data_IF_934986372852
#
_entry.id   IF_934986372852
#
_cell.length_a   1.000
_cell.length_b   1.000
_cell.length_c   1.000
_cell.angle_alpha   90.00
_cell.angle_beta   90.00
_cell.angle_gamma   90.00
#
_symmetry.space_group_name_H-M   'P 1'
#
loop_
_entity.id
_entity.type
_entity.pdbx_description
1 polymer ?
#
# COMPACT_ATOMS: atom_id res chain seq x y z
N UNK A 1 8.56 -10.21 42.34
CA UNK A 1 7.25 -10.56 42.57
C UNK A 1 6.63 -8.93 42.04
N UNK A 2 7.01 -7.39 42.96
CA UNK A 2 6.92 -6.29 42.79
C UNK A 2 7.26 -5.86 41.11
N UNK A 3 8.18 -6.06 40.60
CA UNK A 3 8.54 -5.80 39.72
C UNK A 3 8.01 -6.21 38.45
N UNK A 4 7.52 -7.96 38.52
CA UNK A 4 6.67 -8.16 37.52
C UNK A 4 4.99 -7.69 37.55
N UNK A 5 4.35 -7.43 38.62
CA UNK A 5 3.11 -6.83 38.81
C UNK A 5 3.21 -4.71 37.97
N UNK A 6 4.83 -4.70 38.30
CA UNK A 6 4.59 -3.38 37.94
C UNK A 6 4.91 -3.01 36.46
N UNK A 7 5.51 -4.22 35.84
CA UNK A 7 5.47 -4.25 34.33
C UNK A 7 4.27 -4.52 33.39
N UNK A 8 3.61 -5.55 34.30
CA UNK A 8 2.15 -5.72 33.74
C UNK A 8 1.33 -4.58 33.83
N UNK A 9 1.28 -4.06 34.85
CA UNK A 9 0.48 -2.84 34.96
C UNK A 9 0.91 -2.07 34.07
N UNK A 10 2.04 -1.90 33.63
CA UNK A 10 2.51 -0.34 32.76
C UNK A 10 2.12 -0.91 31.36
N UNK A 11 1.96 -2.60 30.74
CA UNK A 11 2.04 -2.97 29.50
C UNK A 11 0.34 -3.07 29.70
N UNK A 12 -0.93 -2.79 30.66
CA UNK A 12 -2.13 -3.25 30.36
C UNK A 12 -2.14 -2.05 30.37
N UNK A 13 -2.02 -0.33 30.74
CA UNK A 13 -2.22 1.04 30.53
C UNK A 13 -1.30 1.19 29.42
N UNK A 14 -0.58 1.28 28.97
CA UNK A 14 -0.39 0.80 27.76
C UNK A 14 -1.19 1.05 26.65
N UNK A 15 -1.86 -0.42 26.32
CA UNK A 15 -2.49 -1.58 25.91
C UNK A 15 -4.35 -0.53 25.96
N UNK A 16 -4.15 -0.15 27.20
CA UNK A 16 -5.30 0.58 27.58
C UNK A 16 -5.79 2.07 26.81
N UNK A 17 -4.41 2.82 26.45
CA UNK A 17 -4.15 4.03 26.13
C UNK A 17 -3.94 3.66 24.51
N UNK A 18 -3.57 2.80 24.34
CA UNK A 18 -3.24 2.44 22.46
C UNK A 18 -4.85 2.14 22.21
N UNK A 19 -5.33 1.43 22.90
CA UNK A 19 -6.79 1.28 22.36
C UNK A 19 -7.97 2.31 22.23
N UNK A 20 -8.07 3.21 23.66
CA UNK A 20 -8.71 4.33 23.62
C UNK A 20 -8.21 5.24 22.23
N UNK A 21 -7.18 5.29 22.39
CA UNK A 21 -6.52 6.27 20.98
C UNK A 21 -6.87 6.06 19.81
N UNK A 22 -6.86 4.80 19.06
CA UNK A 22 -7.03 4.09 17.89
C UNK A 22 -8.68 4.18 17.44
N UNK A 23 -9.19 3.85 18.91
CA UNK A 23 -10.96 3.76 18.62
C UNK A 23 -11.83 4.94 18.71
N UNK A 24 -10.77 6.64 19.23
CA UNK A 24 -10.93 7.68 19.61
C UNK A 24 -10.66 8.37 18.16
N UNK A 25 -9.44 8.14 17.42
CA UNK A 25 -8.78 8.14 16.30
C UNK A 25 -10.04 7.82 14.95
N UNK A 26 -10.31 6.64 15.11
CA UNK A 26 -11.19 5.89 14.16
C UNK A 26 -12.48 5.88 14.41
N UNK A 27 -12.88 6.89 15.55
CA UNK A 27 -14.38 7.63 15.63
C UNK A 27 -14.24 8.83 14.50
N UNK A 28 -13.16 9.26 15.01
CA UNK A 28 -13.06 10.72 14.46
C UNK A 28 -12.92 11.14 13.15
N UNK A 29 -12.16 10.12 12.05
CA UNK A 29 -11.90 9.71 10.74
C UNK A 29 -13.48 9.95 10.31
N UNK A 30 -14.10 8.21 10.72
CA UNK A 30 -15.60 8.15 10.39
C UNK A 30 -16.89 9.09 10.67
N UNK A 31 -16.75 10.01 11.67
CA UNK A 31 -17.52 10.82 11.89
C UNK A 31 -16.98 12.12 11.43
N UNK A 32 -16.40 12.78 11.12
CA UNK A 32 -16.06 13.94 10.46
C UNK A 32 -16.10 13.52 8.67
N UNK A 33 -15.52 12.25 8.36
CA UNK A 33 -16.19 11.76 6.84
C UNK A 33 -17.38 11.79 6.74
N UNK A 34 -18.48 11.30 7.65
CA UNK A 34 -19.93 11.60 7.71
C UNK A 34 -20.61 13.06 7.80
N UNK A 35 -20.04 13.91 8.37
CA UNK A 35 -20.55 14.96 9.13
C UNK A 35 -20.09 16.16 7.63
N UNK A 36 -19.13 15.75 6.97
CA UNK A 36 -18.28 16.31 5.48
C UNK A 36 -19.32 16.22 4.32
N UNK A 37 -19.72 14.62 4.36
CA UNK A 37 -20.89 14.22 3.42
C UNK A 37 -22.54 14.96 4.20
N UNK A 38 -22.66 15.05 5.08
CA UNK A 38 -24.37 15.79 5.49
C UNK A 38 -23.61 17.14 4.60
N UNK A 39 -23.07 17.78 5.23
CA UNK A 39 -22.46 19.18 4.97
C UNK A 39 -22.86 19.66 3.90
N UNK A 40 -21.99 18.72 2.59
CA UNK A 40 -22.31 18.77 1.03
C UNK A 40 -23.48 18.19 0.63
N UNK A 41 -24.43 17.27 0.87
CA UNK A 41 -25.37 17.21 1.09
C UNK A 41 -26.52 18.00 1.47
N UNK A 42 -26.34 18.88 2.51
CA UNK A 42 -27.09 19.60 2.69
C UNK A 42 -26.76 21.29 1.65
N UNK A 43 -25.80 21.02 1.30
CA UNK A 43 -25.23 22.57 0.53
C UNK A 43 -26.16 22.08 -0.58
N UNK A 44 -25.88 21.15 -1.29
CA UNK A 44 -26.34 20.74 -2.84
C UNK A 44 -27.81 20.98 -2.70
N UNK A 45 -28.41 20.98 -1.47
CA UNK A 45 -30.32 20.71 -1.32
C UNK A 45 -30.35 22.17 -1.66
N UNK A 46 -29.45 23.03 -0.48
CA UNK A 46 -29.55 24.68 -0.23
C UNK A 46 -29.56 25.19 -2.05
N UNK A 47 -28.95 24.84 -2.12
CA UNK A 47 -28.08 25.42 -3.15
C UNK A 47 -27.93 25.14 -4.99
N UNK A 48 -28.52 24.16 -5.11
CA UNK A 48 -28.97 23.77 -6.54
C UNK A 48 -30.49 24.06 -6.27
N UNK A 49 -30.22 25.81 -6.66
CA UNK A 49 -31.51 26.34 -7.22
C UNK A 49 -30.92 27.03 -8.28
N UNK A 50 -31.03 26.76 -9.65
CA UNK A 50 -29.79 27.16 -10.67
C UNK A 50 -28.43 27.09 -10.93
N UNK A 51 -28.21 26.07 -11.26
CA UNK A 51 -27.50 26.43 -13.32
C UNK A 51 -27.16 25.20 -13.69
N UNK A 52 -27.70 24.65 -14.73
CA UNK A 52 -27.51 23.54 -15.77
C UNK A 52 -26.64 24.38 -16.61
N UNK A 53 -25.00 24.15 -16.88
CA UNK A 53 -24.07 24.47 -17.66
C UNK A 53 -22.75 23.27 -17.68
N UNK A 54 -23.19 22.68 -18.34
CA UNK A 54 -21.72 21.63 -18.56
C UNK A 54 -21.25 22.36 -19.81
N UNK A 55 -19.71 22.57 -18.88
CA UNK A 55 -18.74 23.22 -19.97
C UNK A 55 -18.12 21.99 -20.15
N UNK A 56 -18.77 21.29 -21.51
CA UNK A 56 -17.16 20.31 -21.72
C UNK A 56 -16.23 20.99 -22.81
N UNK A 57 -15.23 20.63 -21.41
CA UNK A 57 -13.84 20.94 -21.78
C UNK A 57 -13.22 20.13 -23.56
N UNK A 58 -12.57 20.48 -24.17
CA UNK A 58 -12.25 19.74 -25.46
C UNK A 58 -11.47 19.23 -25.26
N UNK A 59 -11.58 17.66 -25.07
CA UNK A 59 -10.66 16.54 -24.98
C UNK A 59 -9.36 16.95 -26.36
N UNK A 60 -8.22 17.27 -26.38
CA UNK A 60 -7.39 17.36 -27.16
C UNK A 60 -6.18 16.54 -26.55
N UNK A 61 -5.76 15.44 -27.24
CA UNK A 61 -4.50 14.86 -26.76
C UNK A 61 -4.04 13.85 -25.41
N UNK A 62 -5.45 13.43 -24.71
CA UNK A 62 -5.03 12.99 -23.50
C UNK A 62 -4.63 11.87 -23.20
N UNK A 63 -5.06 10.91 -24.64
CA UNK A 63 -5.31 9.54 -24.90
C UNK A 63 -3.68 8.53 -24.73
N UNK A 64 -2.35 9.37 -24.65
CA UNK A 64 -1.60 8.86 -24.94
C UNK A 64 -0.33 8.41 -23.74
N UNK A 65 -1.20 9.25 -23.00
CA UNK A 65 -0.17 9.16 -21.47
C UNK A 65 -0.79 7.89 -20.45
N UNK A 66 1.02 7.09 -19.85
CA UNK A 66 0.49 5.88 -19.01
C UNK A 66 -0.67 6.48 -17.45
N UNK A 67 -1.57 5.74 -17.34
CA UNK A 67 -1.61 6.08 -16.27
C UNK A 67 -1.46 6.14 -15.01
N UNK A 68 -1.50 6.92 -13.73
CA UNK A 68 -0.61 6.43 -12.61
C UNK A 68 -2.05 6.02 -11.75
N UNK A 69 -1.33 5.02 -10.87
CA UNK A 69 -1.81 4.43 -9.47
C UNK A 69 -1.96 3.96 -8.93
N UNK A 70 -2.68 4.96 -7.90
CA UNK A 70 -2.29 5.44 -6.29
C UNK A 70 -2.95 4.25 -5.39
N UNK A 71 -2.09 3.29 -5.22
CA UNK A 71 -2.07 2.31 -4.20
C UNK A 71 -2.02 2.00 -2.29
N UNK A 72 -2.96 2.76 -2.08
CA UNK A 72 -3.31 2.55 -0.57
C UNK A 72 -2.59 1.32 0.44
N UNK A 73 -2.32 1.74 1.45
CA UNK A 73 -1.60 0.63 2.40
C UNK A 73 -2.97 0.43 3.07
N UNK A 74 -1.96 -0.21 4.40
CA UNK A 74 -3.80 -0.93 5.80
C UNK A 74 -4.17 0.30 6.01
N UNK A 75 -5.28 0.12 6.45
CA UNK A 75 -6.52 0.84 6.60
C UNK A 75 -6.87 1.90 5.54
N UNK A 76 -6.41 1.68 4.56
CA UNK A 76 -6.87 2.97 3.43
C UNK A 76 -7.99 2.24 2.80
N UNK A 77 -8.32 3.26 1.83
CA UNK A 77 -9.57 3.12 0.78
C UNK A 77 -9.45 3.86 -0.32
N UNK A 78 -10.20 3.22 -1.48
CA UNK A 78 -10.29 3.57 -2.70
C UNK A 78 -10.87 5.17 -2.81
N UNK A 79 -11.22 5.77 -4.37
CA UNK A 79 -12.00 6.56 -4.28
C UNK A 79 -13.44 6.30 -4.44
N UNK A 80 -13.86 7.46 -3.68
CA UNK A 80 -15.37 7.11 -3.14
C UNK A 80 -16.03 6.57 -2.27
N UNK A 81 -15.28 6.09 -1.20
CA UNK A 81 -15.05 5.83 0.05
C UNK A 81 -14.74 6.40 1.00
N UNK A 82 -15.53 6.49 2.30
CA UNK A 82 -15.51 7.39 3.15
C UNK A 82 -15.88 9.03 2.63
N UNK A 83 -16.96 9.00 2.01
CA UNK A 83 -17.73 9.90 1.33
C UNK A 83 -16.65 10.91 0.43
N UNK A 84 -16.87 12.00 1.31
CA UNK A 84 -15.41 13.22 0.25
C UNK A 84 -14.40 13.29 1.05
N UNK A 85 -13.87 12.34 1.99
CA UNK A 85 -12.58 12.08 2.11
C UNK A 85 -11.74 11.04 1.70
N UNK A 86 -10.43 11.92 0.94
CA UNK A 86 -9.44 11.10 -0.24
C UNK A 86 -8.31 10.44 0.84
N UNK A 87 -7.99 9.52 0.94
CA UNK A 87 -6.93 8.65 1.39
C UNK A 87 -5.45 9.17 0.86
N UNK A 88 -5.02 9.86 -0.25
CA UNK A 88 -4.06 10.40 -0.94
C UNK A 88 -4.35 12.21 -0.76
N UNK A 89 -5.30 12.48 -0.03
CA UNK A 89 -5.16 13.52 0.27
C UNK A 89 -5.43 14.61 -1.07
N UNK A 90 -5.86 14.15 -1.93
CA UNK A 90 -6.68 15.44 -3.33
C UNK A 90 -5.49 15.07 -4.62
N UNK A 91 -4.59 14.27 -4.26
CA UNK A 91 -3.54 14.03 -5.37
C UNK A 91 -3.89 13.35 -6.45
N UNK A 92 -4.77 12.77 -6.59
CA UNK A 92 -5.53 12.15 -7.26
C UNK A 92 -6.06 13.16 -8.04
N UNK A 93 -6.28 14.19 -7.89
CA UNK A 93 -6.57 15.48 -8.77
C UNK A 93 -5.65 16.27 -9.39
N UNK A 94 -4.32 16.08 -8.98
CA UNK A 94 -3.58 16.45 -9.26
C UNK A 94 -3.19 16.41 -10.93
N UNK A 95 -3.54 15.39 -11.67
CA UNK A 95 -3.23 15.03 -12.94
C UNK A 95 -4.46 14.46 -13.33
N UNK A 96 -4.41 14.44 -14.74
CA UNK A 96 -5.47 14.16 -15.41
C UNK A 96 -5.83 12.41 -15.65
N UNK A 97 -5.12 11.35 -15.91
CA UNK A 97 -5.18 9.95 -15.68
C UNK A 97 -4.08 9.42 -13.95
N UNK A 98 -5.26 9.76 -13.13
CA UNK A 98 -4.79 9.08 -12.12
C UNK A 98 -5.86 8.33 -11.21
N UNK A 99 -5.77 6.64 -11.10
CA UNK A 99 -6.49 5.83 -10.87
C UNK A 99 -6.19 5.80 -9.22
N UNK A 100 -7.41 5.40 -8.29
CA UNK A 100 -7.06 4.95 -7.11
C UNK A 100 -8.13 3.99 -6.55
N UNK A 101 -8.02 2.27 -6.80
CA UNK A 101 -8.34 1.42 -6.65
C UNK A 101 -9.00 1.34 -4.99
N UNK A 102 -9.78 0.49 -4.84
CA UNK A 102 -10.29 0.42 -3.39
C UNK A 102 -10.50 -1.20 -3.42
N UNK A 103 -9.08 -1.32 -2.98
CA UNK A 103 -8.87 -3.05 -2.64
C UNK A 103 -9.04 -3.04 -0.97
N UNK A 104 -9.00 -4.68 -0.28
CA UNK A 104 -9.33 -4.75 0.71
C UNK A 104 -7.99 -4.48 1.82
N UNK A 105 -8.74 -3.21 2.77
CA UNK A 105 -8.05 -2.39 3.45
C UNK A 105 -7.10 -3.48 4.70
N UNK A 106 -7.31 -3.98 4.91
CA UNK A 106 -6.86 -5.62 5.80
C UNK A 106 -6.59 -6.76 5.41
N UNK A 107 -6.62 -7.03 3.63
CA UNK A 107 -6.58 -8.33 2.86
C UNK A 107 -5.15 -8.54 2.87
N UNK A 108 -4.78 -10.26 2.62
CA UNK A 108 -3.40 -10.22 2.78
C UNK A 108 -2.27 -9.34 1.29
N UNK A 109 -1.46 -8.87 1.32
CA UNK A 109 -0.84 -8.84 -0.33
C UNK A 109 -1.06 -9.42 -1.47
N UNK A 110 -0.76 -10.51 -0.99
CA UNK A 110 -1.26 -11.49 -2.46
C UNK A 110 -3.21 -10.98 -2.99
N UNK A 111 -3.93 -10.95 -2.19
CA UNK A 111 -4.98 -11.13 -2.64
C UNK A 111 -5.56 -9.41 -2.78
N UNK A 112 -4.87 -8.28 -2.46
CA UNK A 112 -5.09 -7.22 -2.43
C UNK A 112 -4.28 -7.36 -4.51
N UNK A 113 -3.07 -7.61 -4.62
CA UNK A 113 -2.70 -7.86 -5.70
C UNK A 113 -3.26 -8.21 -7.09
N UNK A 114 -4.19 -9.40 -6.63
CA UNK A 114 -5.11 -9.64 -7.33
C UNK A 114 -6.29 -9.03 -7.59
N UNK A 115 -7.20 -8.63 -6.68
CA UNK A 115 -7.63 -7.57 -6.63
C UNK A 115 -7.11 -6.23 -7.39
N UNK A 116 -6.63 -5.55 -7.11
CA UNK A 116 -5.60 -5.03 -8.17
C UNK A 116 -5.64 -4.70 -9.78
N UNK A 117 -5.28 -6.63 -10.14
CA UNK A 117 -5.17 -6.71 -11.16
C UNK A 117 -6.91 -6.29 -11.42
N UNK A 118 -7.87 -6.95 -11.58
CA UNK A 118 -9.13 -7.00 -11.95
C UNK A 118 -9.80 -5.94 -12.01
N UNK A 119 -9.40 -4.95 -10.93
CA UNK A 119 -9.55 -3.54 -11.12
C UNK A 119 -9.14 -2.74 -11.91
N UNK A 120 -8.02 -3.06 -12.91
CA UNK A 120 -7.91 -2.80 -13.80
C UNK A 120 -8.24 -2.94 -15.05
N UNK A 121 -8.29 -4.64 -15.28
CA UNK A 121 -8.03 -5.23 -16.34
C UNK A 121 -9.69 -5.52 -16.42
N UNK A 122 -10.68 -5.43 -15.66
CA UNK A 122 -11.86 -6.05 -15.44
C UNK A 122 -12.27 -7.58 -15.32
N UNK A 123 -13.16 -8.07 -14.89
CA UNK A 123 -13.46 -9.07 -14.74
C UNK A 123 -13.65 -10.05 -13.48
N UNK A 124 -13.94 -11.01 -12.77
CA UNK A 124 -14.08 -11.64 -11.95
C UNK A 124 -12.32 -11.51 -10.97
N UNK A 125 -12.38 -11.16 -9.91
CA UNK A 125 -11.29 -12.00 -9.32
C UNK A 125 -11.03 -12.97 -9.11
N UNK A 126 -9.94 -13.98 -9.17
CA UNK A 126 -9.57 -14.78 -8.82
C UNK A 126 -8.41 -14.89 -8.27
N UNK A 127 -8.30 -15.82 -6.84
CA UNK A 127 -7.37 -15.42 -5.82
C UNK A 127 -6.74 -17.24 -6.11
N UNK A 128 -6.66 -17.58 -7.31
CA UNK A 128 -5.86 -18.71 -7.44
C UNK A 128 -6.64 -19.80 -6.56
N UNK A 129 -7.16 -21.30 -7.31
CA UNK A 129 -7.53 -22.36 -6.43
C UNK A 129 -6.24 -22.81 -5.39
N UNK A 130 -5.27 -22.72 -5.52
CA UNK A 130 -4.75 -23.50 -4.56
C UNK A 130 -4.45 -22.19 -3.24
N UNK A 131 -4.13 -20.83 -3.45
CA UNK A 131 -4.03 -20.02 -2.15
C UNK A 131 -5.27 -20.08 -1.91
N UNK A 132 -6.68 -20.22 -2.23
CA UNK A 132 -7.59 -20.11 -1.90
C UNK A 132 -7.92 -21.54 -0.61
N UNK A 133 -7.95 -22.83 -1.22
CA UNK A 133 -7.41 -24.18 -0.35
C UNK A 133 -6.76 -23.57 1.18
N UNK A 134 -5.96 -23.30 0.55
CA UNK A 134 -4.62 -23.32 1.54
C UNK A 134 -4.83 -22.21 3.34
N UNK A 135 -5.96 -20.92 2.39
CA UNK A 135 -6.20 -19.98 3.70
C UNK A 135 -7.67 -20.13 3.47
N UNK A 136 -8.16 -21.19 3.29
CA UNK A 136 -9.66 -21.13 3.85
C UNK A 136 -10.71 -20.15 3.10
N UNK A 137 -10.21 -19.61 2.24
CA UNK A 137 -11.56 -18.98 1.80
C UNK A 137 -12.38 -19.08 0.23
N UNK A 138 -13.35 -18.34 -0.44
CA UNK A 138 -13.31 -18.21 -1.70
C UNK A 138 -12.54 -18.46 -3.12
N UNK A 139 -12.03 -18.57 -4.03
CA UNK A 139 -11.46 -18.36 -5.35
C UNK A 139 -11.82 -17.32 -5.61
N UNK A 140 -13.65 -17.32 -5.85
CA UNK A 140 -13.31 -15.95 -6.41
C UNK A 140 -14.15 -15.00 -5.47
N UNK A 141 -14.01 -13.32 -5.95
CA UNK A 141 -13.98 -12.35 -5.28
C UNK A 141 -15.25 -11.45 -5.70
N UNK A 142 -14.70 -10.19 -5.92
CA UNK A 142 -15.75 -9.36 -6.47
C UNK A 142 -15.81 -9.16 -7.85
N UNK A 143 -16.68 -8.66 -8.76
CA UNK A 143 -17.00 -8.66 -10.22
C UNK A 143 -16.41 -6.78 -10.74
N UNK A 144 -15.99 -6.84 -11.58
CA UNK A 144 -15.70 -5.78 -12.06
C UNK A 144 -16.41 -5.64 -13.62
N UNK A 145 -17.32 -5.23 -13.82
CA UNK A 145 -18.03 -5.34 -15.15
C UNK A 145 -16.58 -4.90 -16.13
N UNK A 146 -16.82 -3.63 -15.73
CA UNK A 146 -15.59 -2.23 -16.52
C UNK A 146 -14.54 -2.21 -15.75
N UNK A 147 -13.23 -2.64 -16.03
CA UNK A 147 -11.66 -2.51 -15.60
C UNK A 147 -11.41 -1.18 -16.24
N UNK A 148 -10.79 -0.83 -15.12
CA UNK A 148 -10.43 0.80 -15.25
C UNK A 148 -9.11 1.03 -16.29
N UNK A 149 -9.18 0.22 -16.87
CA UNK A 149 -7.73 0.58 -17.92
C UNK A 149 -7.50 -1.17 -18.57
N UNK A 150 -8.59 -0.92 -19.66
CA UNK A 150 -8.41 -2.67 -20.16
C UNK A 150 -7.48 -2.86 -21.09
N UNK A 151 -6.99 -1.66 -21.80
CA UNK A 151 -5.77 -1.69 -22.84
C UNK A 151 -4.50 -2.14 -21.93
N UNK A 152 -4.40 -2.38 -20.87
CA UNK A 152 -3.04 -2.50 -20.22
C UNK A 152 -2.61 -3.36 -20.83
N UNK A 153 -1.16 -2.89 -20.75
CA UNK A 153 -0.27 -4.36 -21.44
C UNK A 153 0.96 -4.14 -21.72
N UNK A 154 2.28 -4.67 -22.45
CA UNK A 154 3.14 -3.69 -22.50
C UNK A 154 3.48 -2.67 -23.24
N UNK A 155 2.52 -2.63 -24.09
CA UNK A 155 2.91 -1.16 -25.03
C UNK A 155 1.90 0.09 -24.19
N UNK A 156 0.91 -0.89 -23.07
CA UNK A 156 0.57 0.32 -22.31
C UNK A 156 0.39 -0.10 -21.10
N UNK A 157 1.42 0.65 -20.88
CA UNK A 157 2.29 -0.06 -19.27
C UNK A 157 1.76 1.02 -18.17
N UNK A 158 2.21 1.25 -16.80
CA UNK A 158 1.14 1.72 -16.34
C UNK A 158 2.52 2.13 -15.33
N UNK A 159 1.95 3.30 -14.20
CA UNK A 159 3.25 3.77 -13.46
C UNK A 159 2.10 3.34 -12.27
N UNK A 160 2.85 3.05 -10.88
CA UNK A 160 2.55 2.79 -9.69
C UNK A 160 3.05 3.60 -8.24
N UNK A 161 2.19 3.88 -7.82
CA UNK A 161 2.41 5.11 -6.54
C UNK A 161 1.76 4.00 -5.67
N UNK A 162 3.11 3.32 -4.74
CA UNK A 162 2.15 2.44 -3.33
C UNK A 162 2.75 3.28 -2.03
N UNK A 163 1.49 3.54 -1.51
CA UNK A 163 2.00 4.13 -0.11
C UNK A 163 1.92 2.98 1.39
N UNK A 164 2.90 2.81 1.98
CA UNK A 164 2.79 1.57 2.89
C UNK A 164 2.47 0.64 2.33
N UNK A 165 2.49 -0.69 2.89
CA UNK A 165 2.00 -2.20 2.40
C UNK A 165 1.50 -2.12 1.00
N UNK A 166 0.85 -0.89 0.14
CA UNK A 166 0.34 -0.87 -1.28
C UNK A 166 1.86 -1.17 -1.84
N UNK A 167 2.60 -0.42 -1.67
CA UNK A 167 4.07 -0.69 -2.05
C UNK A 167 4.51 -2.08 -2.44
N UNK A 168 4.40 -3.05 -1.16
CA UNK A 168 4.23 -4.64 -1.38
C UNK A 168 3.37 -5.15 -2.70
N UNK A 169 2.41 -4.47 -2.26
CA UNK A 169 1.08 -5.05 -3.40
C UNK A 169 1.58 -4.84 -5.06
N UNK A 170 2.02 -3.80 -4.81
CA UNK A 170 2.33 -3.83 -6.47
C UNK A 170 3.64 -4.37 -7.32
N UNK A 171 4.49 -4.60 -5.99
CA UNK A 171 5.73 -6.12 -6.41
C UNK A 171 5.42 -7.14 -6.25
N UNK A 172 4.21 -7.54 -5.83
CA UNK A 172 3.76 -9.19 -5.88
C UNK A 172 2.69 -9.22 -6.83
N UNK A 173 1.92 -7.96 -7.65
CA UNK A 173 1.39 -7.92 -8.73
C UNK A 173 2.29 -7.99 -10.09
N UNK A 174 3.21 -7.29 -10.00
CA UNK A 174 4.69 -7.14 -11.07
C UNK A 174 5.49 -8.78 -11.01
N UNK A 175 5.37 -9.42 -9.31
CA UNK A 175 5.86 -10.54 -10.13
C UNK A 175 5.02 -11.51 -10.71
N UNK A 176 3.82 -11.84 -10.03
CA UNK A 176 2.61 -12.16 -10.72
C UNK A 176 2.55 -12.21 -12.21
N UNK A 177 2.42 -10.82 -12.59
CA UNK A 177 2.45 -10.40 -14.48
C UNK A 177 3.81 -11.21 -14.93
N UNK A 178 4.86 -11.65 -14.26
CA UNK A 178 6.19 -12.44 -14.94
C UNK A 178 5.87 -13.75 -14.48
N UNK A 179 4.85 -14.02 -13.75
CA UNK A 179 4.78 -15.27 -13.69
C UNK A 179 3.74 -15.68 -14.57
N UNK A 180 2.94 -15.04 -14.75
CA UNK A 180 1.81 -15.21 -15.87
C UNK A 180 0.72 -16.28 -14.85
N UNK A 181 0.24 -15.32 -13.21
CA UNK A 181 -0.57 -16.15 -12.63
C UNK A 181 -1.75 -15.98 -13.07
N UNK A 182 -2.33 -15.61 -14.32
CA UNK A 182 -3.83 -14.60 -14.13
C UNK A 182 -4.21 -15.43 -15.72
N UNK A 183 -5.04 -16.65 -15.45
CA UNK A 183 -5.85 -17.80 -15.66
C UNK A 183 -6.41 -16.47 -16.86
N UNK A 184 -6.57 -17.03 -18.14
CA UNK A 184 -7.19 -15.80 -19.35
C UNK A 184 -6.04 -14.91 -19.92
N UNK A 185 -4.86 -14.46 -19.21
CA UNK A 185 -4.14 -13.65 -19.78
C UNK A 185 -2.70 -14.19 -19.74
N UNK A 186 -2.11 -15.26 -20.83
CA UNK A 186 -1.02 -15.89 -21.03
C UNK A 186 0.04 -14.71 -21.50
N UNK A 187 -0.27 -13.47 -22.08
CA UNK A 187 0.72 -12.74 -22.77
C UNK A 187 1.40 -12.07 -21.61
N UNK A 188 0.65 -11.68 -20.20
CA UNK A 188 1.24 -10.69 -19.50
C UNK A 188 2.44 -11.03 -18.86
N UNK A 189 3.50 -10.03 -18.55
CA UNK A 189 4.68 -9.80 -18.09
C UNK A 189 4.66 -8.70 -17.55
N UNK A 190 6.27 -8.77 -16.93
CA UNK A 190 6.72 -7.30 -16.18
C UNK A 190 6.93 -6.22 -16.47
N UNK A 191 7.11 -6.48 -17.59
CA UNK A 191 6.86 -5.40 -18.28
C UNK A 191 5.25 -4.20 -18.47
N UNK A 192 4.81 -4.86 -17.90
CA UNK A 192 3.11 -3.97 -17.65
C UNK A 192 3.43 -2.75 -16.98
N UNK A 193 4.24 -3.15 -16.23
CA UNK A 193 4.92 -1.96 -15.21
C UNK A 193 5.74 -1.47 -15.60
N UNK A 194 5.25 0.09 -15.71
CA UNK A 194 6.81 1.03 -16.00
C UNK A 194 7.56 1.73 -15.15
N UNK A 195 6.67 1.53 -13.81
CA UNK A 195 7.80 2.04 -12.70
C UNK A 195 6.67 1.93 -11.41
N UNK A 196 7.13 1.94 -10.32
CA UNK A 196 6.59 1.70 -8.84
C UNK A 196 7.62 2.72 -7.96
N UNK A 197 6.77 3.77 -7.74
CA UNK A 197 6.99 4.95 -6.38
C UNK A 197 6.64 3.89 -4.86
N UNK A 198 7.35 3.94 -4.03
CA UNK A 198 7.05 3.86 -3.07
C UNK A 198 7.34 4.79 -2.22
N UNK A 199 6.50 5.18 -1.70
CA UNK A 199 5.70 6.39 -0.30
C UNK A 199 5.87 5.55 1.01
N UNK A 200 7.17 5.82 1.77
CA UNK A 200 6.63 4.86 3.31
C UNK A 200 6.50 3.56 3.06
N UNK A 201 7.48 2.86 1.59
CA UNK A 201 7.12 1.32 2.20
C UNK A 201 7.43 0.78 2.73
N UNK A 202 6.46 -0.49 3.13
CA UNK A 202 6.90 -1.92 4.10
C UNK A 202 7.77 -2.70 3.32
N UNK A 203 8.70 -2.42 2.51
CA UNK A 203 9.65 -3.43 1.63
C UNK A 203 10.11 -4.42 2.47
N UNK A 204 10.64 -4.47 3.65
CA UNK A 204 11.10 -5.28 4.22
C UNK A 204 10.66 -5.66 6.00
N UNK A 205 9.32 -5.66 5.99
CA UNK A 205 8.34 -5.25 6.97
C UNK A 205 8.23 -4.06 8.06
N UNK A 206 7.71 -4.42 8.90
CA UNK A 206 8.18 -3.64 10.70
C UNK A 206 8.13 -4.03 11.80
N UNK A 207 8.83 -3.82 12.83
CA UNK A 207 9.09 -4.06 13.98
C UNK A 207 7.17 -3.99 15.23
N UNK A 208 6.89 -2.61 14.29
CA UNK A 208 5.44 -2.57 15.04
C UNK A 208 4.29 -3.18 15.08
N UNK A 209 4.60 -4.79 14.07
CA UNK A 209 3.42 -5.40 13.95
C UNK A 209 3.88 -6.56 15.49
N UNK A 210 5.05 -6.52 16.34
CA UNK A 210 5.05 -7.06 17.32
C UNK A 210 4.69 -6.40 18.15
N UNK A 211 5.06 -5.53 18.25
CA UNK A 211 4.37 -4.16 19.58
C UNK A 211 2.88 -4.50 19.18
N UNK A 212 1.87 -4.61 18.50
CA UNK A 212 0.85 -4.24 18.16
C UNK A 212 0.18 -5.48 18.99
N UNK A 213 1.12 -6.47 17.99
CA UNK A 213 0.38 -8.03 19.01
C UNK A 213 1.00 -9.48 17.79
N UNK A 214 1.59 -9.36 16.68
CA UNK A 214 2.05 -10.40 15.99
C UNK A 214 3.12 -11.15 17.03
N UNK A 215 3.56 -12.47 17.24
CA UNK A 215 4.39 -13.10 17.65
C UNK A 215 5.40 -13.37 16.88
N UNK A 216 6.59 -12.32 17.53
CA UNK A 216 8.22 -12.70 17.06
C UNK A 216 8.39 -14.04 16.78
N UNK A 217 7.91 -15.29 17.17
CA UNK A 217 8.06 -16.07 17.09
C UNK A 217 8.43 -17.14 15.60
N UNK A 218 6.90 -16.62 14.85
CA UNK A 218 6.35 -16.76 13.52
C UNK A 218 6.32 -16.21 12.81
N UNK A 219 6.31 -14.68 12.90
CA UNK A 219 5.87 -13.82 12.40
C UNK A 219 4.22 -13.53 12.18
N UNK A 220 3.51 -14.72 12.77
CA UNK A 220 2.26 -14.77 12.08
C UNK A 220 1.09 -14.45 13.08
N UNK A 221 1.08 -15.36 14.05
CA UNK A 221 -0.17 -16.06 15.76
C UNK A 221 -0.04 -14.83 15.98
N UNK A 222 -0.99 -14.29 16.72
CA UNK A 222 -1.77 -13.18 17.79
C UNK A 222 -1.53 -13.52 19.21
N UNK A 223 -0.47 -12.60 19.83
CA UNK A 223 -0.37 -12.76 21.52
C UNK A 223 -1.93 -12.90 21.81
N UNK A 224 -2.08 -13.08 22.95
CA UNK A 224 -3.45 -13.83 23.48
C UNK A 224 -3.82 -12.14 24.39
N UNK A 225 -2.88 -11.52 25.10
CA UNK A 225 -3.41 -9.83 24.98
C UNK A 225 -2.93 -8.92 24.34
N UNK A 226 -2.73 -8.29 23.48
CA UNK A 226 -2.72 -7.11 22.38
C UNK A 226 -3.68 -6.29 22.02
N UNK A 227 -3.13 -5.55 21.20
CA UNK A 227 -4.34 -4.23 20.64
C UNK A 227 -4.55 -4.69 19.52
N UNK A 228 -4.11 -5.66 18.42
CA UNK A 228 -4.35 -6.49 17.37
C UNK A 228 -5.66 -7.50 18.16
N UNK A 229 -5.41 -8.54 19.01
CA UNK A 229 -7.18 -8.85 19.40
C UNK A 229 -8.35 -8.00 19.64
N UNK A 230 -7.89 -6.75 20.17
CA UNK A 230 -9.10 -5.66 20.62
C UNK A 230 -9.72 -5.62 18.65
N UNK A 231 -8.68 -5.25 17.76
CA UNK A 231 -9.06 -4.70 16.69
C UNK A 231 -9.78 -5.82 15.59
N UNK A 232 -8.85 -7.23 16.26
CA UNK A 232 -9.65 -8.97 15.14
C UNK A 232 -10.66 -8.78 15.55
N UNK A 233 -11.42 -8.67 17.13
CA UNK A 233 -12.92 -8.38 17.57
C UNK A 233 -13.62 -7.79 17.15
N UNK A 234 -13.18 -6.54 16.80
CA UNK A 234 -14.34 -5.36 16.20
C UNK A 234 -14.48 -5.81 14.65
N UNK A 235 -13.22 -6.25 13.96
CA UNK A 235 -13.27 -6.55 12.30
C UNK A 235 -14.11 -8.02 12.47
N UNK A 236 -14.30 -8.92 12.99
CA UNK A 236 -15.04 -9.90 13.12
C UNK A 236 -16.41 -9.79 13.51
N UNK A 237 -16.77 -8.85 13.98
CA UNK A 237 -17.81 -8.18 14.59
C UNK A 237 -18.24 -7.19 13.59
N UNK A 238 -18.17 -6.66 12.42
CA UNK A 238 -17.97 -5.88 11.78
C UNK A 238 -18.41 -6.42 10.54
N UNK A 239 -17.41 -7.58 10.11
CA UNK A 239 -18.05 -8.35 8.89
C UNK A 239 -19.09 -9.33 9.14
N UNK A 240 -18.96 -9.86 10.45
CA UNK A 240 -20.17 -10.95 10.91
C UNK A 240 -21.71 -10.10 10.86
N UNK A 241 -21.98 -9.04 11.32
CA UNK A 241 -23.02 -8.12 11.14
C UNK A 241 -23.19 -7.27 10.13
N UNK A 242 -22.57 -7.71 8.67
CA UNK A 242 -22.57 -7.84 7.41
C UNK A 242 -23.78 -6.39 6.88
N UNK A 243 -23.59 -5.20 7.91
CA UNK A 243 -24.45 -3.51 7.32
C UNK A 243 -24.26 -3.25 6.21
N UNK A 244 -25.22 -3.10 5.07
CA UNK A 244 -25.02 -3.25 3.42
C UNK A 244 -24.47 -1.59 3.63
N UNK A 245 -24.94 -0.73 4.68
CA UNK A 245 -24.86 0.85 3.70
C UNK A 245 -23.56 0.49 4.87
N UNK A 246 -23.25 0.55 5.76
CA UNK A 246 -21.83 0.39 6.42
C UNK A 246 -20.76 0.03 5.39
N UNK A 247 -21.10 -1.24 4.69
CA UNK A 247 -20.07 -2.24 4.16
C UNK A 247 -19.32 -1.16 2.46
N UNK A 248 -20.57 -0.07 2.13
CA UNK A 248 -20.70 0.22 1.47
C UNK A 248 -19.71 1.43 1.64
N UNK A 249 -20.19 1.62 2.72
CA UNK A 249 -19.46 2.98 2.93
C UNK A 249 -17.28 3.33 3.19
N UNK A 250 -17.47 1.90 3.89
CA UNK A 250 -15.99 1.38 4.39
C UNK A 250 -15.72 0.43 4.34
N UNK A 251 -15.11 -0.80 3.66
CA UNK A 251 -15.18 -1.70 3.43
C UNK A 251 -13.07 -2.77 4.13
N UNK A 252 -13.60 -3.75 4.76
CA UNK A 252 -12.01 -4.61 5.54
C UNK A 252 -12.04 -5.40 4.30
N UNK A 253 -12.48 -6.07 3.58
CA UNK A 253 -12.05 -6.86 2.20
C UNK A 253 -11.93 -8.08 2.53
N UNK A 254 -12.78 -8.84 3.43
CA UNK A 254 -13.08 -9.93 3.55
C UNK A 254 -14.10 -10.80 2.78
N UNK A 255 -15.12 -10.22 2.15
CA UNK A 255 -16.06 -10.83 1.40
C UNK A 255 -15.56 -12.26 1.16
N UNK A 256 -14.78 -12.41 0.51
CA UNK A 256 -14.42 -13.91 -0.21
C UNK A 256 -14.07 -14.54 1.02
N UNK A 257 -13.70 -14.79 2.22
CA UNK A 257 -13.91 -15.07 3.14
C UNK A 257 -15.52 -15.54 3.85
N UNK A 258 -16.40 -15.13 3.48
CA UNK A 258 -18.20 -15.37 3.95
C UNK A 258 -18.41 -15.25 5.31
N UNK A 259 -17.95 -14.57 5.80
CA UNK A 259 -18.07 -14.04 7.24
C UNK A 259 -19.92 -13.84 7.93
N UNK A 260 -20.18 -13.36 7.00
CA UNK A 260 -21.91 -12.96 7.07
C UNK A 260 -22.43 -13.65 8.10
N UNK A 261 -23.46 -12.92 9.36
CA UNK A 261 -24.20 -13.66 10.16
C UNK A 261 -25.02 -14.42 9.46
N UNK A 262 -25.96 -14.11 8.04
CA UNK A 262 -26.25 -14.97 7.27
C UNK A 262 -25.68 -16.18 6.80
N UNK A 263 -24.42 -16.08 6.14
CA UNK A 263 -24.05 -17.58 5.88
C UNK A 263 -23.53 -18.63 7.01
N UNK A 264 -22.85 -18.11 8.29
CA UNK A 264 -22.20 -18.58 9.12
C UNK A 264 -22.96 -18.81 10.77
N UNK A 265 -23.90 -17.70 10.82
CA UNK A 265 -24.81 -17.78 11.89
C UNK A 265 -23.66 -17.64 13.13
N UNK A 266 -23.90 -17.75 14.34
CA UNK A 266 -23.73 -17.27 15.63
C UNK A 266 -21.88 -18.34 15.84
N UNK A 267 -22.62 -19.83 15.49
CA UNK A 267 -21.18 -20.85 15.59
C UNK A 267 -20.27 -20.96 14.59
N UNK A 268 -19.83 -20.11 13.68
CA UNK A 268 -19.10 -19.41 12.94
C UNK A 268 -18.68 -18.35 13.41
N UNK A 269 -19.08 -17.47 14.26
CA UNK A 269 -18.81 -16.47 14.77
C UNK A 269 -18.02 -16.51 15.59
N UNK A 270 -18.55 -17.92 16.59
CA UNK A 270 -17.34 -18.44 17.64
C UNK A 270 -16.60 -19.09 16.90
N UNK A 271 -16.21 -19.63 16.13
CA UNK A 271 -15.19 -20.41 14.85
C UNK A 271 -14.27 -19.14 14.61
N UNK A 272 -14.94 -17.83 14.16
CA UNK A 272 -13.63 -17.01 13.78
C UNK A 272 -12.96 -16.26 14.68
N UNK A 273 -14.21 -16.23 16.05
CA UNK A 273 -13.19 -15.18 17.09
C UNK A 273 -12.12 -16.71 17.94
N UNK A 274 -12.07 -17.90 18.53
CA UNK A 274 -11.56 -18.99 18.62
C UNK A 274 -10.07 -19.37 16.79
N UNK A 275 -10.27 -18.25 16.17
CA UNK A 275 -9.36 -18.57 14.90
C UNK A 275 -9.10 -19.91 14.63
N UNK A 276 -10.45 -20.28 14.41
CA UNK A 276 -10.35 -21.93 14.08
C UNK A 276 -10.67 -21.65 12.23
N UNK A 277 -11.29 -20.46 12.13
CA UNK A 277 -11.71 -20.06 10.55
C UNK A 277 -11.83 -18.90 10.22
N UNK A 278 -11.92 -17.98 9.08
CA UNK A 278 -11.54 -16.85 8.46
C UNK A 278 -10.12 -16.72 8.36
N UNK A 279 -9.85 -15.12 8.13
CA UNK A 279 -8.51 -14.31 7.81
C UNK A 279 -7.39 -14.77 9.16
N UNK A 280 -8.03 -14.60 9.99
CA UNK A 280 -7.02 -14.33 11.70
C UNK A 280 -6.71 -16.14 11.79
N UNK A 281 -7.16 -16.76 11.22
CA UNK A 281 -6.92 -18.31 11.32
C UNK A 281 -5.39 -18.60 11.31
N UNK A 282 -5.12 -20.39 11.82
CA UNK A 282 -3.66 -20.41 11.22
C UNK A 282 -3.51 -20.03 9.40
N UNK A 283 -3.83 -20.04 8.49
CA UNK A 283 -3.66 -19.52 7.29
C UNK A 283 -3.23 -17.91 7.63
N UNK A 284 -3.58 -17.18 8.57
CA UNK A 284 -2.61 -16.04 8.63
C UNK A 284 -2.89 -15.11 7.24
N UNK A 285 -3.83 -15.27 6.53
CA UNK A 285 -4.27 -14.57 5.03
C UNK A 285 -5.07 -13.21 5.45
N UNK A 286 -3.92 -12.59 5.62
CA UNK A 286 -4.07 -10.86 5.93
C UNK A 286 -3.17 -10.04 5.97
N UNK A 287 -3.47 -8.67 6.43
CA UNK A 287 -1.98 -7.78 6.13
C UNK A 287 -0.86 -8.12 6.88
N UNK A 288 -1.07 -8.01 8.37
CA UNK A 288 0.05 -8.40 9.10
C UNK A 288 1.11 -8.94 9.17
N UNK A 289 0.47 -10.27 9.15
CA UNK A 289 1.80 -11.48 8.89
C UNK A 289 2.49 -11.15 7.48
N UNK A 290 2.37 -9.93 6.30
CA UNK A 290 2.69 -9.79 5.38
C UNK A 290 3.61 -8.70 5.62
N UNK A 291 3.09 -7.92 6.62
CA UNK A 291 4.32 -6.71 7.23
C UNK A 291 5.00 -7.45 8.45
N UNK A 292 5.02 -8.59 8.83
CA UNK A 292 6.19 -8.54 9.79
C UNK A 292 7.47 -8.86 8.87
N UNK A 293 8.87 -8.72 9.75
CA UNK A 293 10.21 -8.96 8.98
C UNK A 293 9.98 -10.70 8.70
N UNK A 294 9.46 -11.67 8.93
CA UNK A 294 9.36 -13.03 8.72
C UNK A 294 8.97 -13.07 7.33
N UNK A 295 7.63 -11.98 7.21
CA UNK A 295 6.31 -12.53 6.30
C UNK A 295 7.10 -11.95 5.33
N UNK A 296 7.86 -10.37 5.46
CA UNK A 296 8.21 -9.50 4.35
C UNK A 296 9.30 -10.36 3.71
N UNK A 297 10.44 -10.59 4.56
CA UNK A 297 11.54 -11.74 3.90
C UNK A 297 10.66 -12.88 2.92
N UNK A 298 9.79 -13.83 3.22
CA UNK A 298 9.50 -14.64 2.57
C UNK A 298 8.82 -13.93 1.37
N UNK A 299 7.69 -13.15 1.41
CA UNK A 299 7.80 -12.45 0.27
C UNK A 299 8.53 -12.33 -0.57
N UNK A 300 9.62 -11.49 -0.07
CA UNK A 300 10.94 -10.97 -1.03
C UNK A 300 11.51 -11.65 -1.51
N UNK A 301 11.71 -13.29 -1.08
CA UNK A 301 12.67 -14.47 -1.48
C UNK A 301 12.41 -14.75 -2.60
N UNK A 302 11.15 -14.39 -2.85
CA UNK A 302 10.34 -14.70 -4.51
C UNK A 302 10.00 -13.64 -5.39
N UNK A 303 10.14 -12.78 -5.25
CA UNK A 303 10.37 -10.73 -5.59
C UNK A 303 11.28 -10.74 -6.51
N UNK A 304 11.39 -9.86 -7.32
CA UNK A 304 12.54 -9.64 -8.39
C UNK A 304 12.47 -8.48 -8.42
N UNK A 305 13.47 -7.71 -9.12
CA UNK A 305 13.37 -6.52 -9.49
C UNK A 305 13.65 -6.40 -11.32
N UNK A 306 13.32 -6.11 -11.73
CA UNK A 306 13.16 -6.04 -13.12
C UNK A 306 13.74 -4.71 -14.12
N UNK A 307 14.88 -5.42 -15.04
CA UNK A 307 15.47 -4.77 -15.59
C UNK A 307 14.89 -3.69 -16.19
N UNK A 308 13.58 -3.80 -16.45
CA UNK A 308 12.85 -2.75 -17.57
C UNK A 308 11.61 -1.75 -17.08
N UNK A 309 12.08 -2.16 -15.37
CA UNK A 309 11.04 -0.63 -14.73
C UNK A 309 12.10 0.08 -13.87
N UNK A 310 11.25 1.01 -13.75
CA UNK A 310 12.25 2.20 -12.77
C UNK A 310 11.36 2.03 -10.83
N UNK A 311 12.58 2.12 -10.08
CA UNK A 311 12.09 2.11 -8.85
C UNK A 311 12.33 3.31 -7.90
N UNK A 312 11.31 3.57 -7.07
CA UNK A 312 11.67 5.26 -6.03
C UNK A 312 10.67 4.81 -4.88
N UNK A 313 12.06 5.11 -3.94
CA UNK A 313 11.79 4.59 -2.25
C UNK A 313 11.39 6.23 -1.51
N UNK A 314 10.67 6.77 -1.07
CA UNK A 314 10.96 8.11 -0.28
C UNK A 314 10.85 7.41 1.15
N UNK A 315 11.49 6.93 1.92
CA UNK A 315 11.64 6.79 3.26
C UNK A 315 11.56 7.56 3.71
N UNK A 316 10.68 7.33 5.36
CA UNK A 316 10.26 8.17 6.17
C UNK A 316 10.94 8.23 7.37
N UNK A 317 11.46 9.15 8.53
CA UNK A 317 12.23 8.88 9.52
C UNK A 317 11.51 10.60 10.58
N UNK A 318 11.08 10.16 11.54
CA UNK A 318 10.73 10.75 12.88
C UNK A 318 12.08 10.79 14.08
N UNK A 319 12.68 10.17 13.68
CA UNK A 319 13.53 10.02 14.53
C UNK A 319 15.32 11.02 14.83
N UNK A 320 15.52 10.72 16.06
CA UNK A 320 16.74 11.93 16.40
C UNK A 320 18.03 10.87 16.68
N UNK A 321 18.94 10.90 16.53
CA UNK A 321 20.03 10.31 17.65
C UNK A 321 21.19 11.62 18.49
N UNK A 322 20.28 12.28 19.53
CA UNK A 322 21.13 13.11 20.55
C UNK A 322 22.35 12.53 20.90
N UNK A 323 23.79 13.02 20.52
CA UNK A 323 24.42 12.64 20.24
C UNK A 323 25.06 11.23 21.02
N UNK A 324 24.95 10.82 19.20
CA UNK A 324 24.99 9.33 19.20
C UNK A 324 24.51 8.25 20.32
N UNK A 325 23.74 8.88 21.32
CA UNK A 325 23.92 7.31 22.63
C UNK A 325 22.05 6.56 21.91
N UNK A 326 21.12 7.76 22.22
CA UNK A 326 19.40 6.79 21.97
C UNK A 326 18.95 7.41 20.97
N UNK A 327 17.94 6.51 20.34
CA UNK A 327 17.29 7.32 19.10
C UNK A 327 16.03 7.25 19.89
N UNK A 328 15.81 8.80 19.51
CA UNK A 328 14.08 9.40 20.19
C UNK A 328 13.28 9.87 19.05
N UNK A 329 12.37 10.49 19.28
CA UNK A 329 11.40 11.20 18.84
C UNK A 329 11.57 12.15 18.30
N UNK A 330 11.85 12.84 17.42
CA UNK A 330 12.49 13.99 16.41
C UNK A 330 11.94 15.42 17.15
N UNK A 331 10.38 15.17 17.62
CA UNK A 331 10.24 15.88 18.03
C UNK A 331 8.32 16.01 18.18
N UNK A 332 7.85 16.56 19.46
CA UNK A 332 6.13 16.23 19.46
C UNK A 332 5.08 17.06 18.33
N UNK A 333 5.48 17.94 18.23
CA UNK A 333 5.08 18.77 17.22
C UNK A 333 4.90 18.37 15.92
N UNK A 334 5.95 17.84 15.06
CA UNK A 334 6.51 16.83 13.56
C UNK A 334 5.46 15.90 13.91
N UNK A 335 5.34 14.73 14.69
CA UNK A 335 4.89 13.61 14.57
C UNK A 335 3.14 13.50 14.79
N UNK A 336 2.53 12.88 14.46
CA UNK A 336 1.16 12.66 15.04
C UNK A 336 0.99 12.27 15.68
N UNK A 337 -0.13 12.55 16.64
CA UNK A 337 -0.57 12.03 18.08
C UNK A 337 -0.67 10.72 18.18
N UNK A 338 -0.97 9.85 16.87
CA UNK A 338 -1.37 8.61 17.07
C UNK A 338 -0.40 7.87 17.05
N UNK A 339 0.87 8.28 16.46
CA UNK A 339 2.07 7.58 16.00
C UNK A 339 3.26 7.77 17.28
N UNK A 340 3.12 9.20 17.97
CA UNK A 340 4.16 9.59 18.82
C UNK A 340 4.45 8.21 19.66
N UNK A 341 3.62 7.91 20.81
CA UNK A 341 3.88 6.31 21.13
C UNK A 341 4.53 5.41 20.31
N UNK A 342 4.48 5.08 19.35
CA UNK A 342 4.64 4.07 18.64
C UNK A 342 6.42 4.86 17.84
N UNK A 343 6.39 5.95 17.65
CA UNK A 343 7.82 6.44 17.14
C UNK A 343 8.90 5.94 18.40
N UNK A 344 8.60 5.97 19.18
CA UNK A 344 9.24 5.69 20.58
C UNK A 344 9.73 4.53 20.99
N UNK A 345 8.10 3.35 20.86
CA UNK A 345 8.41 2.24 21.33
C UNK A 345 9.34 1.55 20.06
N UNK A 346 9.17 1.77 19.02
CA UNK A 346 10.18 1.47 17.64
C UNK A 346 11.35 1.47 18.11
N UNK A 347 11.97 2.79 18.11
CA UNK A 347 13.12 3.13 18.64
C UNK A 347 13.63 2.49 19.47
N UNK A 348 12.99 1.41 20.69
CA UNK A 348 13.14 0.68 21.91
C UNK A 348 13.32 -0.57 21.47
N UNK A 349 12.86 -0.71 20.42
CA UNK A 349 12.52 -2.54 20.22
C UNK A 349 13.55 -3.10 20.47
N UNK A 350 13.68 -4.36 21.28
CA UNK A 350 14.94 -5.24 21.21
C UNK A 350 13.71 -6.99 20.64
N UNK A 351 14.55 -6.99 20.09
CA UNK A 351 14.26 -8.80 19.29
C UNK A 351 14.38 -9.51 20.98
N UNK A 352 13.38 -10.36 21.37
CA UNK A 352 13.61 -11.00 22.57
C UNK A 352 14.57 -12.33 22.24
N UNK A 353 15.13 -12.36 23.03
CA UNK A 353 16.65 -13.06 23.13
C UNK A 353 17.06 -14.81 23.04
N UNK A 354 15.69 -15.01 23.81
CA UNK A 354 14.60 -16.52 23.92
C UNK A 354 14.50 -17.07 22.44
N UNK A 355 14.43 -16.23 21.80
CA UNK A 355 14.40 -16.69 19.95
C UNK A 355 15.06 -16.43 19.04
N UNK A 356 15.07 -17.86 18.05
CA UNK A 356 16.00 -17.26 16.82
C UNK A 356 15.59 -15.84 16.53
N UNK A 357 16.77 -15.23 15.97
CA UNK A 357 16.67 -13.85 15.11
C UNK A 357 16.02 -14.18 13.73
N UNK A 358 15.07 -13.03 13.07
CA UNK A 358 14.47 -13.18 11.91
C UNK A 358 15.46 -13.28 10.88
N UNK A 359 16.50 -13.09 10.73
CA UNK A 359 17.35 -13.45 9.77
C UNK A 359 18.67 -13.44 10.53
N UNK A 360 19.98 -14.19 9.54
CA UNK A 360 21.52 -13.82 9.82
C UNK A 360 21.73 -12.27 10.21
N UNK A 361 22.20 -11.77 10.67
CA UNK A 361 22.98 -10.51 10.74
C UNK A 361 22.06 -9.77 11.22
N UNK A 362 20.28 -9.58 12.16
CA UNK A 362 19.95 -9.02 12.50
C UNK A 362 20.37 -8.24 13.68
N UNK A 363 20.22 -6.82 13.65
CA UNK A 363 20.95 -5.75 14.99
C UNK A 363 19.33 -4.94 15.23
N UNK A 364 19.16 -5.03 16.27
CA UNK A 364 17.80 -3.86 16.84
C UNK A 364 18.38 -2.79 16.11
N UNK A 365 19.32 -2.20 16.06
CA UNK A 365 20.04 -0.74 15.98
C UNK A 365 19.45 -0.33 14.42
N UNK A 366 20.13 -1.28 13.27
CA UNK A 366 19.23 -0.52 12.12
C UNK A 366 17.42 -0.42 11.95
N UNK A 367 16.89 -1.04 13.11
CA UNK A 367 15.73 -0.87 13.00
C UNK A 367 15.06 0.21 13.67
N UNK A 368 15.95 1.00 14.85
CA UNK A 368 15.29 1.96 15.60
C UNK A 368 14.91 2.97 14.65
N UNK A 369 15.65 3.48 13.96
CA UNK A 369 15.38 4.41 13.34
C UNK A 369 13.63 4.22 11.89
N UNK A 370 12.50 5.15 12.50
CA UNK A 370 11.03 4.83 11.96
C UNK A 370 10.29 6.14 11.94
N UNK A 371 9.34 6.15 11.16
CA UNK A 371 8.20 7.24 10.85
C UNK A 371 6.57 6.94 12.07
N UNK A 372 6.69 5.81 12.59
CA UNK A 372 5.98 5.54 13.56
C UNK A 372 5.29 4.11 13.19
N UNK A 373 5.00 3.94 11.99
CA UNK A 373 4.47 2.86 11.06
C UNK A 373 5.36 1.84 11.14
N UNK A 374 6.46 2.12 10.66
CA UNK A 374 7.48 1.31 10.08
C UNK A 374 8.95 1.86 10.58
N UNK A 375 9.84 1.01 10.09
CA UNK A 375 10.84 1.30 10.01
C UNK A 375 11.91 1.88 9.21
N UNK A 376 12.97 2.96 9.52
CA UNK A 376 13.25 3.52 7.84
C UNK A 376 14.25 2.71 7.07
N UNK A 377 14.74 1.49 7.56
CA UNK A 377 15.61 0.66 6.72
C UNK A 377 14.81 0.31 6.02
N UNK A 378 13.60 -0.54 6.35
CA UNK A 378 12.60 -1.27 5.68
C UNK A 378 12.08 -0.51 4.21
N UNK A 379 12.02 0.94 4.57
CA UNK A 379 11.58 1.63 3.35
C UNK A 379 12.00 1.73 1.90
N UNK A 380 13.48 1.88 2.16
CA UNK A 380 14.43 1.73 1.48
C UNK A 380 14.39 1.27 0.01
N UNK A 381 15.07 -0.06 0.20
CA UNK A 381 14.61 -0.72 -0.79
C UNK A 381 14.45 -2.44 -0.21
N UNK A 382 13.97 -3.77 -1.16
CA UNK A 382 14.10 -4.16 -0.61
C UNK A 382 15.78 -5.07 -0.31
N UNK A 383 15.84 -5.69 0.94
CA UNK A 383 16.92 -5.79 1.54
C UNK A 383 17.16 -7.28 1.86
N UNK A 384 16.27 -7.80 2.72
CA UNK A 384 16.08 -9.20 2.81
C UNK A 384 15.19 -10.05 2.38
N UNK A 385 15.69 -11.09 2.05
CA UNK A 385 16.86 -12.06 2.19
C UNK A 385 18.14 -11.56 1.57
N UNK A 386 17.84 -10.91 0.05
CA UNK A 386 18.98 -10.79 -0.38
C UNK A 386 18.74 -9.65 -0.99
N UNK A 387 19.56 -8.29 -1.11
CA UNK A 387 19.70 -7.26 -1.19
C UNK A 387 19.74 -6.68 -2.69
N UNK A 388 18.92 -6.31 -3.06
CA UNK A 388 18.08 -5.37 -4.52
C UNK A 388 19.10 -4.29 -5.08
N UNK A 389 19.70 -3.78 -5.75
CA UNK A 389 20.35 -2.98 -6.80
C UNK A 389 19.73 -1.73 -6.16
N UNK A 390 20.10 -0.61 -5.47
CA UNK A 390 20.40 0.50 -5.25
C UNK A 390 21.12 1.34 -5.06
N UNK A 391 20.09 2.53 -5.58
CA UNK A 391 20.76 3.77 -4.98
C UNK A 391 20.33 5.25 -4.10
N UNK A 392 21.55 5.77 -3.75
CA UNK A 392 20.69 6.73 -2.55
C UNK A 392 20.63 8.02 -3.34
N UNK A 393 19.73 9.11 -3.31
CA UNK A 393 19.76 10.03 -3.91
C UNK A 393 19.37 10.87 -2.75
N UNK A 394 20.19 12.26 -3.39
CA UNK A 394 20.68 13.62 -2.77
C UNK A 394 19.43 14.79 -3.18
N UNK A 395 20.14 14.65 -4.85
CA UNK A 395 19.30 15.88 -4.80
C UNK A 395 18.79 15.02 -5.84
N UNK A 396 17.51 15.46 -7.05
CA UNK A 396 16.85 14.93 -7.64
C UNK A 396 18.15 15.18 -9.53
N UNK A 397 19.04 16.01 -9.19
CA UNK A 397 19.63 15.80 -9.92
C UNK A 397 21.07 14.68 -10.09
N UNK A 398 20.96 13.81 -9.03
CA UNK A 398 21.88 12.77 -9.08
C UNK A 398 21.61 11.75 -9.56
N UNK A 399 20.62 11.63 -9.88
CA UNK A 399 20.11 10.12 -10.65
C UNK A 399 19.86 10.44 -12.43
N UNK A 400 20.23 11.22 -13.00
CA UNK A 400 20.12 11.32 -14.60
C UNK A 400 21.08 11.25 -14.94
N UNK A 401 21.44 10.33 -16.30
CA UNK A 401 20.22 9.60 -16.43
C UNK A 401 19.47 8.77 -15.96
N UNK A 402 18.28 8.43 -16.10
CA UNK A 402 17.43 7.38 -14.90
C UNK A 402 18.15 6.01 -15.56
N UNK A 403 18.26 5.01 -14.95
CA UNK A 403 18.32 3.30 -15.26
C UNK A 403 17.31 2.68 -14.55
N UNK A 404 16.87 1.83 -15.24
CA UNK A 404 15.73 0.20 -15.03
C UNK A 404 16.45 -0.12 -13.86
N UNK A 405 15.99 -0.53 -13.49
CA UNK A 405 15.91 -2.15 -12.94
C UNK A 405 16.59 -2.05 -11.56
N UNK A 406 17.16 -0.44 -11.04
CA UNK A 406 17.64 -0.01 -9.57
C UNK A 406 16.33 0.75 -8.46
N UNK A 407 16.50 0.57 -7.38
CA UNK A 407 16.12 1.05 -6.44
C UNK A 407 16.68 2.70 -5.94
N UNK A 408 15.86 3.64 -6.22
CA UNK A 408 16.54 4.70 -6.12
C UNK A 408 16.28 5.76 -4.64
N UNK A 409 16.48 5.72 -3.59
CA UNK A 409 15.76 6.07 -2.57
C UNK A 409 16.29 7.33 -1.84
N UNK A 410 15.32 7.99 -1.12
CA UNK A 410 15.31 8.77 -0.75
C UNK A 410 14.96 9.08 1.10
N UNK A 411 15.86 9.40 1.50
CA UNK A 411 14.83 9.55 3.42
C UNK A 411 14.68 11.16 2.90
N UNK A 412 13.23 10.95 4.13
CA UNK A 412 12.49 12.69 3.93
C UNK A 412 11.88 12.58 5.38
N UNK A 413 11.83 14.01 5.96
CA UNK A 413 11.60 14.07 7.62
C UNK A 413 10.33 14.29 7.65
N UNK A 414 9.65 13.00 7.34
CA UNK A 414 8.13 12.82 7.50
C UNK A 414 7.54 11.46 8.57
N UNK A 415 6.83 11.61 9.22
CA UNK A 415 5.61 10.54 9.67
C UNK A 415 5.22 9.76 8.34
N UNK A 416 4.43 8.57 9.59
CA UNK A 416 3.99 7.82 8.28
C UNK A 416 2.66 8.45 7.62
N UNK A 417 2.19 8.96 8.26
CA UNK A 417 0.76 10.02 7.65
C UNK A 417 0.53 11.20 7.19
N UNK A 418 2.18 11.67 7.30
CA UNK A 418 2.09 12.71 6.11
C UNK A 418 1.79 13.33 4.30
N UNK A 419 1.88 12.27 3.89
CA UNK A 419 1.40 11.79 2.56
C UNK A 419 0.16 11.10 2.41
N UNK A 420 -0.90 11.27 3.57
CA UNK A 420 -2.07 10.67 3.20
C UNK A 420 -3.14 11.49 3.92
N UNK A 421 -4.51 11.64 3.85
CA UNK A 421 -5.63 11.78 4.24
C UNK A 421 -5.55 13.62 5.22
N UNK A 422 -4.92 14.32 5.64
CA UNK A 422 -4.67 15.60 5.56
C UNK A 422 -3.55 16.39 5.07
N UNK A 423 -3.77 16.46 4.06
CA UNK A 423 -3.01 17.97 2.85
C UNK A 423 -2.64 18.90 3.57
N UNK A 424 -3.09 19.32 4.63
CA UNK A 424 -2.68 20.76 5.09
C UNK A 424 -1.89 20.91 6.54
N UNK A 425 -2.18 19.36 6.86
CA UNK A 425 -0.74 19.19 7.97
C UNK A 425 0.73 19.09 7.56
N UNK A 426 0.73 18.68 6.33
CA UNK A 426 1.85 18.32 5.26
C UNK A 426 2.28 19.81 4.48
N UNK A 427 1.55 20.63 3.94
CA UNK A 427 1.38 21.82 3.59
C UNK A 427 2.54 21.34 2.22
N UNK A 428 3.00 22.18 2.15
CA UNK A 428 3.93 22.36 0.79
C UNK A 428 4.86 21.32 0.42
N UNK A 429 4.89 20.56 1.87
CA UNK A 429 5.77 19.18 2.00
C UNK A 429 5.42 18.08 0.54
N UNK A 430 4.01 18.10 1.29
CA UNK A 430 3.38 17.54 0.45
C UNK A 430 2.72 17.31 -1.33
N UNK A 431 2.84 18.76 -1.68
CA UNK A 431 2.48 19.31 -2.62
C UNK A 431 3.89 18.95 -3.56
N UNK A 432 5.16 19.56 -3.13
CA UNK A 432 6.83 18.86 -3.68
C UNK A 432 6.63 17.53 -4.09
N UNK A 433 6.07 16.78 -3.10
CA UNK A 433 6.73 15.50 -3.39
C UNK A 433 5.74 14.62 -4.52
N UNK A 434 4.33 14.79 -4.30
CA UNK A 434 3.55 14.34 -5.06
C UNK A 434 3.51 14.92 -6.98
N UNK A 435 3.92 16.29 -6.38
CA UNK A 435 4.42 17.06 -8.21
C UNK A 435 5.71 16.52 -8.64
N UNK A 436 7.03 16.19 -7.88
CA UNK A 436 7.87 15.45 -8.18
C UNK A 436 7.94 14.34 -9.01
N UNK A 437 7.07 13.60 -7.72
CA UNK A 437 6.62 11.99 -8.53
C UNK A 437 6.04 11.69 -9.72
N UNK A 438 4.53 12.70 -9.70
CA UNK A 438 3.84 12.80 -11.22
C UNK A 438 4.81 13.59 -12.50
N UNK A 439 5.63 14.65 -12.29
CA UNK A 439 6.54 15.17 -13.09
C UNK A 439 7.78 13.94 -13.30
N UNK A 440 8.13 13.56 -12.76
CA UNK A 440 8.87 12.37 -13.22
C UNK A 440 7.97 11.26 -13.99
N UNK A 441 7.51 10.58 -13.54
CA UNK A 441 6.17 9.79 -14.35
C UNK A 441 5.76 10.15 -15.83
N UNK A 442 5.81 11.40 -15.78
CA UNK A 442 5.40 12.22 -17.40
C UNK A 442 6.24 12.23 -18.28
N UNK A 443 7.59 12.80 -17.34
CA UNK A 443 8.83 13.75 -18.29
C UNK A 443 10.18 12.56 -18.02
N UNK A 444 10.10 11.56 -17.46
CA UNK A 444 11.68 11.13 -17.27
C UNK A 444 12.01 9.29 -17.48
N UNK A 445 10.58 8.59 -17.32
CA UNK A 445 10.08 7.27 -17.12
C UNK A 445 9.32 6.74 -18.45
N UNK A 446 10.24 7.02 -19.15
CA UNK A 446 9.78 6.39 -20.32
C UNK A 446 10.69 4.88 -21.04
N UNK A 447 10.25 4.14 -21.73
CA UNK A 447 10.91 3.34 -22.52
C UNK A 447 11.18 3.83 -23.65
N UNK A 448 13.21 3.45 -23.93
CA UNK A 448 13.35 3.62 -24.93
C UNK A 448 13.08 2.60 -26.11
N UNK A 449 12.17 2.92 -26.91
CA UNK A 449 11.47 1.79 -27.72
C UNK A 449 12.96 1.56 -28.98
N UNK A 450 13.29 0.19 -29.16
CA UNK A 450 13.90 0.12 -30.23
C UNK A 450 13.50 0.78 -31.44
N UNK A 451 13.83 1.86 -32.10
CA UNK A 451 13.44 2.13 -33.18
C UNK A 451 14.03 1.16 -34.36
N UNK A 452 12.60 0.94 -34.50
CA UNK A 452 12.41 0.03 -35.89
C UNK A 452 12.60 1.03 -37.20
N UNK A 453 13.89 1.24 -37.54
CA UNK A 453 13.98 1.55 -38.78
C UNK A 453 12.72 1.37 -39.70
N UNK A 454 12.10 2.59 -40.02
CA UNK A 454 11.31 1.76 -41.61
C UNK A 454 12.56 1.96 -42.66
N UNK A 455 11.77 0.64 -43.24
CA UNK A 455 12.55 0.30 -44.61
C UNK A 455 12.27 1.38 -45.39
N UNK A 456 12.97 2.37 -45.77
CA UNK A 456 12.58 3.68 -47.17
C UNK A 456 12.79 2.17 -48.20
N UNK A 457 11.46 1.84 -49.19
CA UNK A 457 11.16 2.04 -50.57
C UNK A 457 12.11 3.07 -51.08
N UNK A 458 13.01 3.64 -51.72
CA UNK A 458 13.60 4.29 -52.37
C UNK A 458 14.13 3.31 -53.81
N UNK A 459 13.78 2.98 -54.83
CA UNK A 459 14.12 3.19 -56.16
C UNK A 459 13.05 2.44 -56.99
N UNK A 460 12.14 3.75 -57.63
CA UNK A 460 11.52 4.56 -58.34
C UNK A 460 11.56 5.71 -59.23
N UNK A 461 11.94 5.58 -60.38
CA UNK A 461 12.26 6.84 -61.50
C UNK A 461 12.67 7.96 -60.89
N UNK A 462 14.20 8.16 -61.93
CA UNK A 462 14.61 8.88 -62.44
C UNK A 462 15.08 8.00 -63.67
N UNK A 463 14.33 8.52 -64.76
CA UNK A 463 14.33 9.77 -66.05
C UNK A 463 15.16 9.18 -66.83
N UNK A 464 14.69 9.17 -68.26
CA UNK A 464 15.33 8.88 -69.47
C UNK A 464 16.31 9.81 -70.43
N UNK A 465 16.71 9.13 -71.26
CA UNK A 465 17.60 9.91 -71.97
C UNK A 465 19.06 9.98 -72.43
N UNK A 466 19.65 9.73 -73.40
CA UNK A 466 20.43 9.70 -74.66
C UNK A 466 21.90 10.31 -74.04
N UNK A 467 23.27 9.70 -74.58
CA UNK A 467 23.17 9.97 -76.26
C UNK A 467 24.57 8.84 -76.36
N UNK A 468 24.89 8.42 -77.25
CA UNK A 468 26.00 7.58 -77.73
C UNK A 468 26.63 5.97 -77.63
#
# INVERSE_FOLDING_TARGET
MIQRLVVTALQLAELSVSSVVHMMYGLYIFSSAVAGDLTQTLSESIFKSKTTGEVKRSTTQVNDLPPIVLVHGIFGFGKGRLGGLSYFAGAEKKDERVLVPDLGSLTSVHDRARELFYYLKGGRVDYGEDHSKACGHSQFGRFYEKGEYQEWDEDHPIHFVGHSAGAQVVRVLQQMLSDKMFDGYENTNENWVLSLTSLSGALNGTTRTYLDGISPEDGKSLKLISLLQICKLGVVMYDWLDIPWLKSYYNFGFDHFNMSWKKTGLRGLVDCLLGNAGPFASSGDWILPDLSIQGSMKLNANLKTFPNTFYFSYATKRTRKPLGMMTVPSGVMGIHPLLFIRVLQMSQWRFPPDIPLPYKGYRDEDWQDNDGALNTISMTHPRIPVEHSNLIVHSDSDCLPLQPGIWYYKIVEADHILFIVNRERAGVEFDLIYDSIFERCRKHVFRKSPQTLPNEAQQQQLGGDQEE
#
